data_IF_343583192580
#
_entry.id   IF_343583192580
#
_cell.length_a   1.000
_cell.length_b   1.000
_cell.length_c   1.000
_cell.angle_alpha   90.00
_cell.angle_beta   90.00
_cell.angle_gamma   90.00
#
_symmetry.space_group_name_H-M   'P 1'
#
loop_
_entity.id
_entity.type
_entity.pdbx_description
1 polymer ?
#
# COMPACT_ATOMS: atom_id res chain seq x y z
N UNK A 1 0.31 -32.11 -6.80
CA UNK A 1 -0.17 -31.33 -6.78
C UNK A 1 -1.55 -30.94 -6.71
N UNK A 2 -2.30 -30.24 -5.78
CA UNK A 2 -3.65 -30.12 -5.57
C UNK A 2 -4.50 -29.49 -6.72
N UNK A 3 -5.32 -29.66 -7.03
CA UNK A 3 -6.17 -28.79 -8.06
C UNK A 3 -7.16 -27.97 -7.43
N UNK A 4 -7.46 -26.31 -7.43
CA UNK A 4 -8.01 -25.68 -7.02
C UNK A 4 -9.09 -24.79 -8.23
N UNK A 5 -10.55 -24.44 -7.37
CA UNK A 5 -11.34 -23.91 -8.19
C UNK A 5 -11.05 -22.40 -8.29
N UNK A 6 -10.59 -21.54 -9.63
CA UNK A 6 -11.04 -20.21 -9.46
C UNK A 6 -11.42 -19.45 -9.42
N UNK A 7 -11.99 -18.89 -8.43
CA UNK A 7 -12.97 -17.86 -8.29
C UNK A 7 -13.41 -16.75 -9.14
N UNK A 8 -12.63 -16.60 -9.86
CA UNK A 8 -12.94 -16.19 -11.30
C UNK A 8 -14.07 -16.94 -12.68
N UNK A 9 -12.97 -17.50 -13.01
CA UNK A 9 -13.74 -18.27 -14.40
C UNK A 9 -14.34 -19.39 -13.79
N UNK A 10 -14.17 -20.11 -12.69
CA UNK A 10 -14.93 -21.51 -12.21
C UNK A 10 -14.13 -22.65 -12.79
N UNK A 11 -13.03 -22.56 -13.54
CA UNK A 11 -12.39 -23.73 -13.54
C UNK A 11 -11.77 -24.40 -12.76
N UNK A 12 -11.18 -25.66 -12.79
CA UNK A 12 -10.25 -26.29 -11.87
C UNK A 12 -9.32 -26.40 -12.15
N UNK A 13 -8.00 -25.69 -11.87
CA UNK A 13 -6.59 -25.41 -11.94
C UNK A 13 -5.87 -25.64 -10.65
N UNK A 14 -4.10 -25.96 -11.60
CA UNK A 14 -3.49 -25.63 -11.00
C UNK A 14 -2.56 -23.91 -11.32
N UNK A 15 -2.25 -23.17 -10.18
CA UNK A 15 -1.76 -21.96 -9.86
C UNK A 15 -0.46 -22.13 -10.67
N UNK A 16 -0.06 -21.21 -11.56
CA UNK A 16 0.84 -20.49 -12.45
C UNK A 16 2.05 -19.63 -11.01
N UNK A 17 3.15 -20.17 -10.34
CA UNK A 17 3.67 -19.24 -9.42
C UNK A 17 4.10 -18.43 -10.78
N UNK A 18 4.59 -17.10 -10.21
CA UNK A 18 4.95 -15.97 -10.99
C UNK A 18 6.45 -15.71 -9.90
N UNK A 19 7.79 -15.76 -10.64
CA UNK A 19 8.97 -15.22 -10.09
C UNK A 19 9.13 -14.02 -10.16
N UNK A 20 9.50 -13.31 -9.30
CA UNK A 20 10.72 -12.42 -9.22
C UNK A 20 11.48 -11.90 -10.75
N UNK A 21 11.44 -10.54 -11.34
CA UNK A 21 12.06 -10.39 -12.64
C UNK A 21 13.35 -10.59 -12.39
N UNK A 22 14.58 -10.78 -12.93
CA UNK A 22 15.72 -10.47 -12.49
C UNK A 22 16.16 -9.26 -13.04
N UNK A 23 16.72 -8.02 -12.44
CA UNK A 23 17.70 -6.83 -13.07
C UNK A 23 18.81 -7.40 -13.69
N UNK A 24 18.93 -7.22 -15.24
CA UNK A 24 20.24 -7.77 -15.87
C UNK A 24 20.88 -6.13 -15.73
N UNK A 25 22.10 -6.72 -15.34
CA UNK A 25 22.99 -5.72 -15.18
C UNK A 25 24.03 -5.91 -16.52
N UNK A 26 24.99 -5.01 -16.71
CA UNK A 26 26.14 -4.94 -18.55
C UNK A 26 26.57 -5.79 -18.29
N UNK A 27 26.62 -6.47 -19.43
CA UNK A 27 28.39 -7.82 -19.67
C UNK A 27 27.36 -9.06 -18.39
N UNK A 28 26.21 -9.02 -18.96
CA UNK A 28 25.21 -10.36 -18.74
C UNK A 28 24.79 -11.13 -17.55
N UNK A 29 25.65 -10.25 -16.47
CA UNK A 29 25.13 -10.59 -15.03
C UNK A 29 23.85 -10.27 -14.43
N UNK A 30 23.37 -11.00 -14.09
CA UNK A 30 21.71 -11.44 -13.65
C UNK A 30 21.61 -11.26 -12.23
N UNK A 31 21.41 -9.78 -11.14
CA UNK A 31 21.10 -9.68 -10.07
C UNK A 31 19.74 -9.86 -9.27
N UNK A 32 19.67 -10.95 -8.67
CA UNK A 32 18.00 -11.29 -7.91
C UNK A 32 16.73 -12.18 -9.02
N UNK A 33 16.24 -12.09 -8.54
CA UNK A 33 15.19 -13.02 -9.69
C UNK A 33 14.93 -14.55 -8.60
N UNK A 34 14.07 -15.06 -9.55
CA UNK A 34 13.43 -16.70 -8.87
C UNK A 34 12.88 -16.50 -7.71
N UNK A 35 12.35 -15.73 -6.63
CA UNK A 35 11.99 -15.37 -5.80
C UNK A 35 10.34 -15.55 -6.03
N UNK A 36 9.24 -16.80 -6.06
CA UNK A 36 8.01 -16.38 -5.45
C UNK A 36 7.59 -15.44 -5.04
N UNK A 37 6.41 -14.77 -6.21
CA UNK A 37 6.10 -13.40 -6.08
C UNK A 37 4.69 -13.53 -5.57
N UNK A 38 4.11 -14.25 -6.57
CA UNK A 38 2.54 -14.05 -6.45
C UNK A 38 2.17 -15.39 -7.19
N UNK A 39 0.77 -16.26 -7.46
CA UNK A 39 0.19 -17.22 -8.64
C UNK A 39 -0.79 -16.39 -9.40
N UNK A 40 -1.10 -17.17 -10.24
CA UNK A 40 -1.99 -16.50 -11.25
C UNK A 40 -2.65 -17.75 -11.70
N UNK A 41 -4.29 -17.43 -12.40
CA UNK A 41 -5.05 -18.29 -13.33
C UNK A 41 -4.18 -18.67 -14.28
N UNK A 42 -3.97 -20.06 -14.76
CA UNK A 42 -3.63 -20.06 -15.83
C UNK A 42 -4.69 -19.83 -17.03
N UNK A 43 -5.99 -19.95 -17.21
CA UNK A 43 -6.95 -19.30 -17.72
C UNK A 43 -7.55 -18.10 -17.67
N UNK A 44 -7.32 -17.44 -16.99
CA UNK A 44 -7.94 -15.83 -16.64
C UNK A 44 -7.10 -15.05 -16.67
N UNK A 45 -5.97 -15.84 -16.33
CA UNK A 45 -4.18 -14.55 -15.85
C UNK A 45 -4.40 -13.80 -14.67
N UNK A 46 -5.36 -13.88 -13.97
CA UNK A 46 -6.09 -13.48 -12.68
C UNK A 46 -4.74 -13.91 -11.92
N UNK A 47 -3.89 -12.68 -10.90
CA UNK A 47 -3.39 -12.81 -10.00
C UNK A 47 -4.46 -13.35 -8.69
N UNK A 48 -5.29 -12.74 -8.74
CA UNK A 48 -6.42 -12.66 -7.22
C UNK A 48 -7.18 -13.84 -7.97
N UNK A 49 -7.08 -15.26 -7.98
CA UNK A 49 -7.66 -15.93 -8.28
C UNK A 49 -8.85 -16.70 -7.14
N UNK A 50 -7.72 -16.48 -6.27
CA UNK A 50 -8.39 -17.11 -4.71
C UNK A 50 -9.20 -15.96 -3.93
N UNK A 51 -9.28 -14.93 -4.43
CA UNK A 51 -10.13 -14.12 -3.31
C UNK A 51 -11.86 -13.72 -4.01
N UNK A 52 -12.86 -13.51 -3.29
CA UNK A 52 -13.83 -13.25 -3.72
C UNK A 52 -14.23 -11.87 -4.02
N UNK A 53 -13.68 -10.84 -3.50
CA UNK A 53 -13.55 -9.38 -3.88
C UNK A 53 -12.47 -9.21 -4.70
N UNK A 54 -12.69 -8.45 -5.69
CA UNK A 54 -11.07 -8.19 -6.24
C UNK A 54 -10.68 -6.61 -5.35
N UNK A 55 -9.59 -6.60 -5.37
CA UNK A 55 -8.53 -5.57 -4.80
C UNK A 55 -8.98 -4.77 -5.54
N UNK A 56 -9.45 -3.11 -5.12
CA UNK A 56 -9.71 -2.25 -6.22
C UNK A 56 -8.14 -1.93 -6.56
N UNK A 57 -7.75 -1.63 -7.87
CA UNK A 57 -6.96 -1.44 -9.10
C UNK A 57 -6.24 -0.25 -8.60
N UNK A 58 -6.88 0.75 -7.92
CA UNK A 58 -6.35 1.83 -7.31
C UNK A 58 -5.77 1.32 -6.09
N UNK A 59 -5.69 0.40 -4.78
CA UNK A 59 -5.35 0.50 -3.83
C UNK A 59 -4.18 -0.16 -3.86
N UNK A 60 -2.55 0.18 -3.58
CA UNK A 60 -1.72 -0.48 -3.77
C UNK A 60 -1.10 -0.33 -4.79
N UNK A 61 -1.45 0.65 -6.03
CA UNK A 61 -0.89 1.06 -7.00
C UNK A 61 0.45 2.11 -6.88
N UNK A 62 1.51 1.93 -7.56
CA UNK A 62 2.74 2.58 -7.52
C UNK A 62 2.30 4.15 -7.43
N UNK A 63 1.61 4.39 -8.61
CA UNK A 63 1.17 5.50 -8.42
C UNK A 63 0.40 6.40 -7.41
N UNK A 64 -0.73 5.25 -6.42
CA UNK A 64 -1.27 5.25 -5.51
C UNK A 64 -0.39 5.84 -3.76
N UNK A 65 1.01 4.86 -3.69
CA UNK A 65 1.70 4.91 -3.07
C UNK A 65 3.21 6.13 -3.16
N UNK A 66 3.01 6.39 -4.32
CA UNK A 66 4.11 7.59 -4.72
C UNK A 66 3.05 9.11 -4.52
N UNK A 67 1.38 8.89 -5.19
CA UNK A 67 0.80 10.16 -3.96
C UNK A 67 0.36 10.41 -2.72
N UNK A 68 0.44 9.25 -1.86
CA UNK A 68 0.29 8.79 -0.55
C UNK A 68 1.34 9.94 0.04
N UNK A 69 2.14 9.93 -0.46
CA UNK A 69 3.70 10.87 0.42
C UNK A 69 3.42 12.37 0.46
N UNK A 70 2.82 13.12 -0.98
CA UNK A 70 3.06 14.39 -1.08
C UNK A 70 1.79 15.04 -0.05
N UNK A 71 0.73 13.52 -0.02
CA UNK A 71 -1.09 13.70 0.63
C UNK A 71 -0.54 13.83 1.87
N UNK A 72 0.13 12.64 2.57
CA UNK A 72 0.28 12.52 4.24
C UNK A 72 1.27 13.84 4.60
N UNK A 73 2.17 14.33 3.47
CA UNK A 73 2.80 16.13 4.14
C UNK A 73 1.85 16.96 4.25
N UNK A 74 0.75 16.93 3.16
CA UNK A 74 -0.01 18.50 3.39
C UNK A 74 -1.36 18.31 4.55
N UNK A 75 -1.64 16.90 4.71
CA UNK A 75 -2.31 16.29 5.58
C UNK A 75 -1.41 16.74 7.36
N UNK A 76 -0.50 16.44 7.04
CA UNK A 76 0.73 16.56 8.68
C UNK A 76 0.54 18.57 8.60
N UNK A 77 0.93 19.16 7.86
CA UNK A 77 1.19 20.86 7.93
C UNK A 77 -0.47 21.22 8.29
N UNK A 78 -1.37 20.76 7.89
CA UNK A 78 -2.86 21.46 7.78
C UNK A 78 -3.18 21.05 9.29
N UNK A 79 -2.89 19.60 9.81
CA UNK A 79 -3.36 19.61 11.09
C UNK A 79 -2.65 20.21 12.13
N UNK A 80 -1.20 20.27 12.15
CA UNK A 80 -0.18 21.02 12.93
C UNK A 80 -0.42 22.38 12.53
N UNK A 81 -0.70 22.93 11.86
CA UNK A 81 -1.17 24.69 11.85
C UNK A 81 -2.68 24.68 12.82
N UNK A 82 -3.77 23.98 12.32
CA UNK A 82 -4.96 24.24 13.19
C UNK A 82 -4.68 23.52 14.73
N UNK A 83 -3.60 22.75 15.06
CA UNK A 83 -3.49 22.59 16.45
C UNK A 83 -2.66 23.67 17.23
N UNK A 84 -1.89 24.68 16.21
CA UNK A 84 -1.29 25.49 16.93
C UNK A 84 -2.09 26.94 16.82
N UNK A 85 -3.31 27.09 16.20
CA UNK A 85 -4.40 28.03 16.30
C UNK A 85 -5.45 27.82 17.70
N UNK A 86 -5.40 26.50 17.51
CA UNK A 86 -6.39 25.82 18.88
C UNK A 86 -5.46 26.21 20.17
N UNK A 87 -3.90 26.19 20.11
CA UNK A 87 -3.44 26.61 21.47
C UNK A 87 -3.11 27.69 21.48
N UNK A 88 -3.10 28.78 20.34
CA UNK A 88 -3.22 30.16 20.72
C UNK A 88 -4.33 30.65 21.46
N UNK A 89 -5.97 30.02 20.77
CA UNK A 89 -7.08 30.30 21.10
C UNK A 89 -7.05 29.91 22.88
N UNK A 90 -6.75 28.61 23.36
CA UNK A 90 -6.33 28.16 24.57
C UNK A 90 -5.05 28.82 25.49
N UNK A 91 -4.67 29.88 25.29
CA UNK A 91 -3.90 30.46 25.81
C UNK A 91 -2.27 30.02 26.37
N UNK A 92 -2.27 29.40 24.50
CA UNK A 92 -0.49 28.76 24.65
C UNK A 92 -0.26 27.88 25.54
N UNK A 93 -0.81 26.68 26.22
CA UNK A 93 -0.54 26.04 27.01
C UNK A 93 -0.04 24.64 26.37
N UNK A 94 1.52 24.33 26.44
CA UNK A 94 2.33 23.26 26.09
C UNK A 94 1.83 22.12 26.02
N UNK A 95 0.64 21.74 27.13
CA UNK A 95 -0.05 20.11 27.07
C UNK A 95 -0.74 20.34 25.26
N UNK A 96 -1.64 21.45 25.44
CA UNK A 96 -2.54 21.57 24.24
C UNK A 96 -1.19 21.13 22.89
N UNK A 97 -0.20 22.02 22.77
CA UNK A 97 0.30 21.87 21.49
C UNK A 97 1.05 20.14 21.73
N UNK A 98 1.46 20.18 22.90
CA UNK A 98 2.08 18.51 22.48
C UNK A 98 1.06 16.63 22.34
N UNK A 99 -0.45 17.41 22.48
CA UNK A 99 -1.38 16.76 22.39
C UNK A 99 -1.80 16.93 20.74
N UNK A 100 -1.62 17.93 20.48
CA UNK A 100 -1.64 18.80 18.79
C UNK A 100 -0.83 17.74 17.97
N UNK A 101 0.70 17.85 18.28
CA UNK A 101 1.50 17.38 17.68
C UNK A 101 1.37 15.77 17.46
N UNK A 102 1.38 15.29 18.69
CA UNK A 102 1.03 13.77 18.50
C UNK A 102 -0.21 13.04 17.85
N UNK A 103 -1.35 13.73 18.30
CA UNK A 103 -2.56 14.02 17.41
C UNK A 103 -2.29 13.81 15.88
N UNK A 104 -1.74 14.88 15.54
CA UNK A 104 -1.32 15.10 13.84
C UNK A 104 -0.40 13.96 13.12
N UNK A 105 1.11 13.42 14.18
CA UNK A 105 1.52 12.63 14.12
C UNK A 105 0.40 10.96 13.55
N UNK A 106 -0.04 11.06 14.47
CA UNK A 106 -1.16 9.70 14.64
C UNK A 106 -1.95 9.56 13.31
N UNK A 107 -2.58 10.61 13.46
CA UNK A 107 -3.87 10.42 12.39
C UNK A 107 -2.84 10.52 10.66
N UNK A 108 -1.90 11.33 10.86
CA UNK A 108 -1.05 11.28 9.50
C UNK A 108 -0.39 9.76 9.06
N UNK A 109 -0.27 8.75 10.02
CA UNK A 109 0.30 7.81 9.81
C UNK A 109 -1.17 6.48 9.53
N UNK A 110 -1.66 7.13 10.50
CA UNK A 110 -3.16 6.24 10.19
C UNK A 110 -3.77 6.14 8.23
N UNK A 111 -3.59 7.80 8.13
CA UNK A 111 -4.26 8.10 6.73
C UNK A 111 -3.02 7.55 5.85
N UNK A 112 -1.97 7.50 5.92
CA UNK A 112 -1.00 6.68 4.89
C UNK A 112 -1.41 5.70 4.44
N UNK A 113 -1.06 4.90 5.96
CA UNK A 113 -1.45 3.77 6.08
C UNK A 113 -2.61 3.09 5.06
N UNK A 114 -3.29 3.60 5.32
CA UNK A 114 -5.09 3.70 4.54
C UNK A 114 -4.49 3.68 2.72
N UNK A 115 -3.67 4.58 2.44
CA UNK A 115 -3.65 4.39 0.68
C UNK A 115 -2.44 3.41 0.55
N UNK A 116 -1.64 2.77 1.39
CA UNK A 116 -0.72 1.79 1.37
C UNK A 116 -1.21 0.49 1.51
N UNK A 117 -2.00 0.12 2.02
CA UNK A 117 -2.86 -1.07 2.31
C UNK A 117 -3.86 -1.12 1.80
#
# INVERSE_FOLDING_TARGET
MSRVLCNRCKRMMVPRVIFSRSIAGGWGWRIGGGKPISSCCPFCLSEHWDVVVEPSPLRGSVLMKVLSIPLTLIMFTLLFGASNELASYMGGSAIVQWIGVIGSVVATYKFGRWFVN
#
